data_IF_358717168667
#
_entry.id   IF_358717168667
#
_cell.length_a   1.000
_cell.length_b   1.000
_cell.length_c   1.000
_cell.angle_alpha   90.00
_cell.angle_beta   90.00
_cell.angle_gamma   90.00
#
_symmetry.space_group_name_H-M   'P 1'
#
loop_
_entity.id
_entity.type
_entity.pdbx_description
1 polymer ?
#
# COMPACT_ATOMS: atom_id res chain seq x y z
N UNK A 1 -42.68 24.66 9.24
CA UNK A 1 -42.05 25.45 8.08
C UNK A 1 -41.34 24.04 7.95
N UNK A 2 -41.55 23.46 6.57
CA UNK A 2 -40.93 22.53 6.34
C UNK A 2 -39.15 22.77 5.72
N UNK A 3 -38.29 22.09 6.52
CA UNK A 3 -37.22 22.15 5.76
C UNK A 3 -37.04 21.35 4.97
N UNK A 4 -37.02 21.77 3.74
CA UNK A 4 -37.14 20.82 2.43
C UNK A 4 -35.37 20.67 2.60
N UNK A 5 -34.92 19.52 2.89
CA UNK A 5 -33.78 18.96 2.70
C UNK A 5 -32.93 19.07 1.33
N UNK A 6 -32.05 20.19 1.49
CA UNK A 6 -31.60 21.38 0.03
C UNK A 6 -31.07 19.86 -0.73
N UNK A 7 -31.47 19.60 -2.16
CA UNK A 7 -31.08 18.49 -2.63
C UNK A 7 -29.38 19.02 -3.48
N UNK A 8 -29.35 20.10 -3.04
CA UNK A 8 -27.76 20.93 -3.91
C UNK A 8 -26.96 20.72 -2.78
N UNK A 9 -26.83 20.71 -1.62
CA UNK A 9 -25.97 20.10 -0.64
C UNK A 9 -25.23 19.49 -0.57
N UNK A 10 -24.12 19.07 -1.14
CA UNK A 10 -23.16 18.39 -1.37
C UNK A 10 -22.99 16.62 -0.59
N UNK A 11 -23.72 17.04 1.21
CA UNK A 11 -23.58 16.15 1.83
C UNK A 11 -24.81 15.13 2.17
N UNK A 12 -25.96 16.09 0.85
CA UNK A 12 -27.27 14.64 0.71
C UNK A 12 -27.17 14.45 0.02
N UNK A 13 -26.04 13.91 -1.29
CA UNK A 13 -26.08 13.59 -2.62
C UNK A 13 -25.91 11.89 -2.19
N UNK A 14 -26.52 10.86 -2.67
CA UNK A 14 -26.93 9.59 -2.77
C UNK A 14 -25.82 9.16 -2.94
N UNK A 15 -24.87 9.45 -4.29
CA UNK A 15 -23.90 9.30 -4.66
C UNK A 15 -22.47 9.43 -4.60
N UNK A 16 -22.30 10.68 -3.55
CA UNK A 16 -21.43 10.54 -2.77
C UNK A 16 -21.22 9.74 -1.66
N UNK A 17 -21.96 9.28 -0.89
CA UNK A 17 -22.23 7.74 -0.01
C UNK A 17 -22.28 6.87 -0.18
N UNK A 18 -22.33 6.35 -1.54
CA UNK A 18 -21.77 4.99 -2.10
C UNK A 18 -20.63 4.71 -2.73
N UNK A 19 -19.61 5.64 -2.36
CA UNK A 19 -18.01 5.02 -2.67
C UNK A 19 -17.84 3.86 -1.73
N UNK A 20 -17.78 2.67 -2.84
CA UNK A 20 -17.69 1.35 -2.58
C UNK A 20 -16.34 0.87 -1.23
N UNK A 21 -16.12 0.71 -0.25
CA UNK A 21 -14.93 0.84 -0.34
C UNK A 21 -13.75 -0.83 -0.68
N UNK A 22 -14.53 -0.78 -1.55
CA UNK A 22 -14.05 -2.15 -2.35
C UNK A 22 -13.25 -1.19 -3.00
N UNK A 23 -13.25 -0.04 -3.59
CA UNK A 23 -12.23 -0.01 -5.02
C UNK A 23 -10.90 0.51 -4.48
N UNK A 24 -10.77 0.71 -2.51
CA UNK A 24 -9.64 0.38 -1.72
C UNK A 24 -9.07 -0.80 -1.68
N UNK A 25 -10.03 -1.69 -1.63
CA UNK A 25 -9.06 -3.45 -1.41
C UNK A 25 -8.51 -3.65 -2.69
N UNK A 26 -9.20 -2.92 -4.04
CA UNK A 26 -8.87 -3.44 -5.15
C UNK A 26 -7.42 -2.70 -5.76
N UNK A 27 -7.49 -1.12 -5.35
CA UNK A 27 -6.16 -0.63 -5.96
C UNK A 27 -5.22 -1.09 -4.90
N UNK A 28 -5.55 -1.43 -3.64
CA UNK A 28 -4.51 -1.54 -2.52
C UNK A 28 -3.73 -2.90 -2.25
N UNK A 29 -5.20 -3.92 -2.96
CA UNK A 29 -4.35 -5.32 -3.90
C UNK A 29 -3.85 -5.34 -4.92
N UNK A 30 -3.83 -4.47 -5.76
CA UNK A 30 -3.17 -4.11 -7.15
C UNK A 30 -2.13 -3.49 -6.64
N UNK A 31 -1.53 -2.69 -6.30
CA UNK A 31 -0.23 -2.17 -5.39
C UNK A 31 0.37 -3.29 -4.76
N UNK A 32 -0.35 -4.15 -3.90
CA UNK A 32 0.82 -5.08 -3.32
C UNK A 32 0.90 -5.97 -3.80
N UNK A 33 0.17 -6.56 -5.16
CA UNK A 33 0.50 -7.33 -5.70
C UNK A 33 1.60 -7.07 -6.91
N UNK A 34 1.52 -5.63 -7.05
CA UNK A 34 2.78 -5.32 -8.25
C UNK A 34 3.80 -5.18 -7.63
N UNK A 35 4.10 -4.61 -6.47
CA UNK A 35 4.99 -4.29 -5.93
C UNK A 35 5.60 -5.81 -5.47
N UNK A 36 4.83 -6.56 -4.22
CA UNK A 36 5.08 -7.42 -3.98
C UNK A 36 5.88 -8.52 -5.04
N UNK A 37 5.36 -8.74 -6.45
CA UNK A 37 5.75 -9.10 -7.70
C UNK A 37 6.93 -8.82 -8.14
N UNK A 38 7.56 -7.52 -7.54
CA UNK A 38 8.17 -6.81 -7.85
C UNK A 38 9.76 -7.09 -6.98
N UNK A 39 9.51 -7.49 -5.26
CA UNK A 39 10.56 -7.93 -4.67
C UNK A 39 10.69 -9.27 -4.93
N UNK A 40 9.96 -10.14 -5.02
CA UNK A 40 10.00 -11.60 -5.19
C UNK A 40 10.90 -11.88 -6.46
N UNK A 41 10.60 -11.09 -7.19
CA UNK A 41 11.52 -11.37 -8.70
C UNK A 41 13.09 -10.67 -8.20
N UNK A 42 13.14 -9.76 -7.53
CA UNK A 42 14.32 -9.07 -6.95
C UNK A 42 14.84 -10.38 -6.13
N UNK A 43 14.49 -10.78 -4.83
CA UNK A 43 14.70 -11.87 -4.39
C UNK A 43 14.97 -13.42 -4.91
N UNK A 44 14.93 -13.17 -6.11
CA UNK A 44 15.21 -14.36 -6.85
C UNK A 44 16.29 -14.00 -7.84
N UNK A 45 16.28 -12.72 -8.40
CA UNK A 45 17.67 -12.45 -8.97
C UNK A 45 19.35 -12.11 -8.12
N UNK A 46 18.79 -11.95 -7.17
CA UNK A 46 19.99 -11.23 -6.36
C UNK A 46 20.34 -12.12 -5.10
N UNK A 47 21.24 -11.70 -4.61
CA UNK A 47 22.31 -12.98 -3.88
C UNK A 47 22.63 -12.12 -2.19
N UNK A 48 23.00 -12.56 -1.40
CA UNK A 48 23.95 -11.79 -0.29
C UNK A 48 22.55 -10.77 0.59
N UNK A 49 22.76 -9.61 1.06
CA UNK A 49 22.47 -8.63 1.36
C UNK A 49 20.88 -8.48 0.90
N UNK A 50 20.88 -8.05 -0.59
CA UNK A 50 20.04 -7.55 -1.35
C UNK A 50 19.06 -8.27 -1.09
N UNK A 51 19.58 -9.84 -1.38
CA UNK A 51 18.45 -11.16 -1.12
C UNK A 51 17.39 -10.75 -0.39
N UNK A 52 18.16 -10.33 1.11
CA UNK A 52 17.59 -10.37 2.31
C UNK A 52 16.66 -9.06 2.75
N UNK A 53 16.98 -7.85 2.07
CA UNK A 53 16.22 -7.13 2.04
C UNK A 53 14.93 -7.11 0.97
N UNK A 54 15.45 -7.80 -0.26
CA UNK A 54 13.92 -7.82 -1.12
C UNK A 54 13.22 -8.99 -0.44
N UNK A 55 13.61 -9.66 0.27
CA UNK A 55 12.71 -10.99 1.12
C UNK A 55 11.67 -10.11 1.85
N UNK A 56 12.12 -9.23 2.97
CA UNK A 56 11.84 -8.33 4.24
C UNK A 56 10.93 -7.70 3.54
N UNK A 57 10.98 -7.05 2.76
CA UNK A 57 10.00 -6.00 2.11
C UNK A 57 8.96 -6.54 1.56
N UNK A 58 8.80 -7.57 0.92
CA UNK A 58 7.70 -8.75 0.38
C UNK A 58 7.23 -9.19 1.18
N UNK A 59 7.21 -9.39 1.89
CA UNK A 59 6.29 -9.60 3.82
C UNK A 59 6.25 -8.31 4.14
N UNK A 60 7.00 -7.36 4.54
CA UNK A 60 6.21 -6.21 4.87
C UNK A 60 5.37 -5.94 4.36
N UNK A 61 5.00 -5.91 2.98
CA UNK A 61 4.09 -5.26 2.11
C UNK A 61 2.93 -6.43 2.06
N UNK A 62 3.31 -7.70 2.11
CA UNK A 62 1.94 -8.62 2.48
C UNK A 62 0.83 -8.08 3.81
N UNK A 63 1.93 -8.13 4.91
CA UNK A 63 1.90 -7.66 5.81
C UNK A 63 0.42 -6.48 6.09
N UNK A 64 1.04 -5.87 5.69
CA UNK A 64 0.80 -4.34 5.11
C UNK A 64 -0.73 -4.68 4.56
N UNK A 65 -0.85 -5.41 3.45
CA UNK A 65 -1.98 -6.33 2.64
C UNK A 65 -3.22 -7.04 3.78
N UNK A 66 -2.53 -7.65 4.39
CA UNK A 66 -3.24 -8.38 5.45
C UNK A 66 -4.30 -7.15 6.58
N UNK A 67 -3.53 -6.24 6.85
CA UNK A 67 -3.68 -5.58 7.87
C UNK A 67 -5.25 -4.62 7.13
N UNK A 68 -5.19 -4.12 5.83
CA UNK A 68 -5.98 -3.44 4.98
C UNK A 68 -7.80 -4.61 5.19
N UNK A 69 -6.99 -6.06 4.73
CA UNK A 69 -8.16 -7.01 4.51
C UNK A 69 -8.69 -7.67 5.79
N UNK A 70 -8.42 -7.50 7.15
CA UNK A 70 -8.82 -7.67 8.32
C UNK A 70 -9.27 -6.07 8.69
N UNK A 71 -8.91 -5.14 8.42
CA UNK A 71 -9.65 -3.88 8.94
C UNK A 71 -10.88 -3.90 8.28
N UNK A 72 -10.71 -4.19 6.91
CA UNK A 72 -12.18 -4.23 6.34
C UNK A 72 -13.40 -5.65 7.08
N UNK A 73 -12.87 -6.44 7.64
CA UNK A 73 -13.63 -7.62 7.95
C UNK A 73 -14.26 -6.72 9.07
N UNK A 74 -13.37 -6.11 10.10
CA UNK A 74 -13.34 -6.19 11.65
C UNK A 74 -14.23 -4.65 11.93
N UNK A 75 -14.00 -3.60 11.12
CA UNK A 75 -14.58 -2.37 11.25
C UNK A 75 -15.69 -1.87 10.56
N UNK A 76 -16.34 -1.72 11.03
CA UNK A 76 -17.71 -1.45 10.64
C UNK A 76 -18.38 0.14 10.73
N UNK A 77 -17.64 0.98 11.09
CA UNK A 77 -17.55 2.28 11.42
C UNK A 77 -16.81 2.65 9.98
N UNK A 78 -17.44 3.88 8.73
CA UNK A 78 -17.03 4.09 7.66
C UNK A 78 -16.13 4.99 7.63
N UNK A 79 -15.83 6.11 8.83
CA UNK A 79 -14.77 6.93 8.86
C UNK A 79 -13.10 6.60 9.42
N UNK A 80 -13.75 5.49 10.25
CA UNK A 80 -11.88 4.60 10.47
C UNK A 80 -11.88 3.87 9.68
N UNK A 81 -12.43 3.35 8.38
CA UNK A 81 -11.69 2.20 7.45
C UNK A 81 -11.03 3.37 6.73
N UNK A 82 -11.74 4.45 6.06
CA UNK A 82 -11.21 5.62 5.23
C UNK A 82 -9.38 6.21 5.84
N UNK A 83 -9.70 6.25 7.01
CA UNK A 83 -8.12 6.78 7.37
C UNK A 83 -7.62 5.62 7.29
N UNK A 84 -7.61 4.40 8.32
CA UNK A 84 -6.58 2.92 8.11
C UNK A 84 -6.36 2.72 7.05
N UNK A 85 -7.52 2.79 5.53
CA UNK A 85 -6.81 2.52 4.28
C UNK A 85 -5.41 3.24 3.78
N UNK A 86 -6.27 4.67 4.18
CA UNK A 86 -5.20 5.73 3.55
C UNK A 86 -3.82 5.77 4.72
N UNK A 87 -3.88 5.31 5.68
CA UNK A 87 -2.45 5.37 6.27
C UNK A 87 -1.77 3.65 6.10
N UNK A 88 -2.54 2.47 5.51
CA UNK A 88 -2.10 1.15 5.33
C UNK A 88 -1.45 1.46 3.71
N UNK A 89 -1.85 2.38 3.41
CA UNK A 89 -1.40 2.63 1.17
C UNK A 89 -0.13 3.73 1.62
N UNK A 90 0.15 4.71 2.91
CA UNK A 90 1.08 5.39 2.66
C UNK A 90 2.17 4.11 3.31
N UNK A 91 1.92 3.57 4.20
CA UNK A 91 2.99 2.87 4.69
C UNK A 91 3.64 1.43 3.95
N UNK A 92 2.64 0.91 2.99
CA UNK A 92 3.44 0.47 1.79
C UNK A 92 4.32 1.04 0.89
N UNK A 93 3.66 2.28 0.91
CA UNK A 93 4.41 3.02 -0.29
C UNK A 93 5.67 3.28 0.26
N UNK A 94 5.64 3.65 1.44
CA UNK A 94 6.78 4.36 2.10
C UNK A 94 7.59 2.75 2.29
N UNK A 95 7.38 2.14 3.00
CA UNK A 95 7.94 0.46 2.84
C UNK A 95 8.87 0.29 1.43
N UNK A 96 7.85 0.03 0.45
CA UNK A 96 8.62 -0.13 -1.10
C UNK A 96 9.44 0.58 -1.63
N UNK A 97 9.60 2.01 -1.12
CA UNK A 97 10.77 3.37 -1.37
C UNK A 97 11.84 3.02 -0.92
N UNK A 98 11.86 3.11 0.60
CA UNK A 98 12.51 2.97 1.56
C UNK A 98 13.45 1.42 1.22
N UNK A 99 12.77 0.02 1.03
CA UNK A 99 13.56 -1.47 0.63
C UNK A 99 14.29 -1.54 -0.67
N UNK A 100 13.57 -0.75 -1.55
CA UNK A 100 14.52 0.05 -2.58
C UNK A 100 15.24 0.31 -2.86
N UNK A 101 15.40 1.83 -1.69
CA UNK A 101 16.75 2.37 -1.78
C UNK A 101 17.64 2.00 -1.71
N UNK A 102 17.80 1.33 -0.43
CA UNK A 102 18.26 0.18 0.63
C UNK A 102 18.88 -0.83 -0.44
N UNK A 103 18.07 -1.67 -0.95
CA UNK A 103 18.61 -2.57 -2.41
C UNK A 103 19.74 -1.96 -3.12
N UNK A 104 19.14 -0.86 -4.08
CA UNK A 104 19.80 0.17 -4.58
C UNK A 104 21.56 0.06 -4.05
N UNK A 105 21.31 0.74 -2.93
CA UNK A 105 22.72 1.06 -2.13
C UNK A 105 23.38 -0.46 -1.77
N UNK A 106 22.66 -1.16 -1.32
CA UNK A 106 23.60 -2.66 -1.22
C UNK A 106 24.19 -3.21 -2.44
N UNK A 107 23.69 -2.98 -3.69
CA UNK A 107 23.86 -3.29 -5.07
C UNK A 107 25.17 -2.51 -5.69
N UNK A 108 24.83 -1.56 -5.53
CA UNK A 108 25.92 -0.11 -5.94
C UNK A 108 27.18 -0.67 -4.86
N UNK A 109 27.32 -0.85 -3.69
CA UNK A 109 28.45 -0.87 -2.74
C UNK A 109 29.23 -2.39 -2.76
N UNK A 110 28.63 -3.23 -4.04
CA UNK A 110 29.21 -4.26 -4.20
C UNK A 110 29.71 -4.29 -5.83
N UNK A 111 29.11 -3.44 -6.42
CA UNK A 111 29.99 -3.09 -7.74
C UNK A 111 31.03 -2.48 -7.95
N UNK A 112 32.05 -3.53 -8.52
CA UNK A 112 33.80 -3.27 -8.76
C UNK A 112 33.75 -1.93 -8.63
N UNK A 113 34.23 -0.84 -7.72
CA UNK A 113 34.32 0.43 -8.28
C UNK A 113 35.50 0.69 -9.67
N UNK A 114 35.26 0.28 -10.59
CA UNK A 114 35.61 0.44 -12.14
C UNK A 114 35.25 1.79 -12.69
N UNK A 115 35.50 3.00 -12.01
CA UNK A 115 35.43 3.93 -12.46
C UNK A 115 35.75 5.46 -11.09
N UNK A 116 37.38 5.46 -11.33
CA UNK A 116 37.81 6.70 -10.57
C UNK A 116 39.37 6.34 -10.46
#
# INVERSE_FOLDING_TARGET
>A
MSERSDPTKMRNQPSLRTSSGRIWLVIGGLFAALTGTLFVLLAIQTQGATRIVAIAASAAILLCFLVIVITRITVSSSTVKLRTMAIAMLSMAVIALVCMWLAGMLRAGTAPMLSG
#
